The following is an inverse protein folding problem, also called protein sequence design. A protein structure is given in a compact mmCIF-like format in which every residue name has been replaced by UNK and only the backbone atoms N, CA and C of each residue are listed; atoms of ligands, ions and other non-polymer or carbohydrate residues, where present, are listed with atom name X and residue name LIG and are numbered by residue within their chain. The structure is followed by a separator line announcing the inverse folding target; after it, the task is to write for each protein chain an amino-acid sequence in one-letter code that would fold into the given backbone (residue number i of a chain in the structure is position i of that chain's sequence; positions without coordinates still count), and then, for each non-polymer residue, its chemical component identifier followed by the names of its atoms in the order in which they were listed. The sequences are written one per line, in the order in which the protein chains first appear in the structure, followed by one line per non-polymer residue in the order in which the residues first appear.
data_IF_541847054939
#
_entry.id   IF_541847054939
#
_cell.length_a   1.000
_cell.length_b   1.000
_cell.length_c   1.000
_cell.angle_alpha   90.00
_cell.angle_beta   90.00
_cell.angle_gamma   90.00
#
_symmetry.space_group_name_H-M   'P 1'
#
loop_
_entity.id
_entity.type
_entity.pdbx_description
1 polymer ?
#
# COMPACT_ATOMS: atom_id res chain seq x y z
N UNK A 1 -71.05 -39.53 25.09
CA UNK A 1 -71.32 -40.59 24.60
C UNK A 1 -70.21 -41.65 24.20
N UNK A 2 -70.52 -43.07 24.03
CA UNK A 2 -69.00 -43.74 24.30
C UNK A 2 -68.27 -44.07 23.32
N UNK A 3 -66.88 -44.73 23.29
CA UNK A 3 -66.48 -45.70 23.31
C UNK A 3 -66.72 -46.78 22.09
N UNK A 4 -66.08 -47.73 21.29
CA UNK A 4 -64.84 -47.85 21.00
C UNK A 4 -64.76 -48.64 19.14
N UNK A 5 -63.53 -48.81 19.00
CA UNK A 5 -63.46 -49.72 18.60
C UNK A 5 -61.74 -50.21 17.37
N UNK A 6 -60.57 -51.00 18.01
CA UNK A 6 -59.64 -51.25 17.23
C UNK A 6 -60.21 -52.64 16.83
N UNK A 7 -59.67 -53.20 16.04
CA UNK A 7 -58.95 -55.01 15.95
C UNK A 7 -57.77 -54.56 15.24
N UNK A 8 -56.70 -55.04 14.98
CA UNK A 8 -55.88 -56.09 15.32
C UNK A 8 -55.51 -57.02 14.03
N UNK A 9 -54.66 -57.50 13.59
CA UNK A 9 -54.27 -58.48 12.86
C UNK A 9 -54.34 -58.44 11.82
N UNK A 10 -53.90 -58.99 10.87
CA UNK A 10 -52.45 -59.88 10.37
C UNK A 10 -51.41 -60.11 9.07
N UNK A 11 -50.62 -59.95 9.07
CA UNK A 11 -50.22 -61.11 7.76
C UNK A 11 -50.02 -60.25 6.19
N UNK A 12 -49.66 -60.99 5.25
CA UNK A 12 -47.99 -61.14 5.00
C UNK A 12 -47.93 -60.67 3.80
N UNK A 13 -46.64 -60.39 3.53
CA UNK A 13 -45.56 -60.81 2.32
C UNK A 13 -45.90 -60.03 0.91
N UNK A 14 -44.53 -59.85 0.53
CA UNK A 14 -44.10 -59.41 -1.03
C UNK A 14 -44.38 -58.53 -1.76
N UNK A 15 -43.32 -57.38 -2.27
CA UNK A 15 -42.60 -56.97 -2.48
C UNK A 15 -42.55 -56.84 -3.91
N UNK A 16 -41.86 -55.42 -4.22
CA UNK A 16 -41.12 -54.95 -4.83
C UNK A 16 -40.28 -53.88 -4.65
N UNK A 17 -38.84 -54.00 -4.95
CA UNK A 17 -37.72 -52.91 -4.37
C UNK A 17 -38.05 -51.51 -5.60
N UNK A 18 -38.41 -50.70 -4.85
CA UNK A 18 -37.91 -49.51 -5.44
C UNK A 18 -36.82 -48.52 -4.64
N UNK A 19 -36.27 -48.58 -5.56
CA UNK A 19 -34.54 -47.77 -5.31
C UNK A 19 -34.82 -46.25 -5.02
N UNK A 20 -34.68 -46.05 -3.35
CA UNK A 20 -35.03 -44.52 -3.02
C UNK A 20 -33.23 -44.00 -3.13
N UNK A 21 -33.22 -43.35 -3.87
CA UNK A 21 -32.18 -42.45 -4.49
C UNK A 21 -32.32 -41.18 -3.03
N UNK A 22 -31.38 -41.29 -2.28
CA UNK A 22 -30.65 -40.59 -1.08
C UNK A 22 -30.01 -39.20 -2.06
N UNK A 23 -30.54 -38.27 -2.57
CA UNK A 23 -29.85 -37.22 -2.71
C UNK A 23 -29.12 -36.25 -1.36
N UNK A 24 -28.16 -36.75 -0.93
CA UNK A 24 -27.05 -36.07 -0.16
C UNK A 24 -27.02 -34.98 -0.81
N UNK A 25 -27.34 -33.82 -0.52
CA UNK A 25 -26.68 -32.51 -1.09
C UNK A 25 -25.45 -32.45 -0.05
N UNK A 26 -24.58 -32.71 -0.15
CA UNK A 26 -23.44 -32.57 0.20
C UNK A 26 -23.09 -30.38 -0.35
N UNK A 27 -23.02 -29.86 0.74
CA UNK A 27 -22.73 -28.58 0.40
C UNK A 27 -21.16 -28.78 0.25
N UNK A 28 -20.46 -28.71 -0.64
CA UNK A 28 -19.44 -28.47 -1.11
C UNK A 28 -19.20 -26.70 -0.58
N UNK A 29 -18.62 -26.55 0.38
CA UNK A 29 -18.32 -25.40 0.37
C UNK A 29 -16.99 -25.19 0.00
N UNK A 30 -16.63 -24.81 -1.40
CA UNK A 30 -15.33 -24.77 -1.92
C UNK A 30 -14.86 -22.91 -0.98
N UNK A 31 -14.49 -23.48 -0.40
CA UNK A 31 -12.97 -22.64 0.93
C UNK A 31 -12.15 -22.31 -0.20
N UNK A 32 -12.60 -20.90 -1.13
CA UNK A 32 -11.43 -20.03 -1.62
C UNK A 32 -10.77 -19.61 -0.72
N UNK A 33 -9.39 -20.37 -0.13
CA UNK A 33 -8.56 -19.67 0.80
C UNK A 33 -7.49 -18.97 -0.29
N UNK A 34 -7.50 -17.88 -0.05
CA UNK A 34 -5.79 -17.21 0.10
C UNK A 34 -5.33 -16.24 1.16
N UNK A 35 -4.08 -17.00 1.27
CA UNK A 35 -3.65 -16.71 2.74
C UNK A 35 -2.79 -14.83 2.06
N UNK A 36 -2.52 -14.19 2.66
CA UNK A 36 -2.11 -12.77 2.68
C UNK A 36 -0.66 -12.97 1.82
N UNK A 37 -0.83 -12.47 1.07
CA UNK A 37 0.24 -12.38 -0.03
C UNK A 37 2.13 -12.51 0.64
N UNK A 38 2.29 -13.63 0.22
CA UNK A 38 3.64 -14.18 1.25
C UNK A 38 4.48 -13.06 0.96
N UNK A 39 5.77 -12.69 1.71
CA UNK A 39 7.33 -12.21 1.39
C UNK A 39 7.45 -12.41 -0.19
N UNK A 40 7.96 -11.83 -1.01
CA UNK A 40 8.52 -12.36 -2.70
C UNK A 40 8.92 -13.94 -2.28
N UNK A 41 8.73 -14.74 -3.04
CA UNK A 41 9.29 -15.44 -3.22
C UNK A 41 11.05 -15.81 -2.99
N UNK A 42 12.11 -16.37 -2.14
CA UNK A 42 13.28 -16.68 -2.63
C UNK A 42 13.83 -16.46 -3.73
N UNK A 43 14.24 -15.62 -4.38
CA UNK A 43 14.25 -15.44 -6.01
C UNK A 43 13.33 -14.69 -6.91
N UNK A 44 12.62 -13.71 -6.01
CA UNK A 44 12.02 -13.20 -7.49
C UNK A 44 12.35 -11.98 -8.14
N UNK A 45 12.05 -11.80 -9.47
CA UNK A 45 13.05 -10.95 -10.45
C UNK A 45 12.07 -10.60 -11.30
N UNK A 46 11.89 -8.79 -11.46
CA UNK A 46 11.47 -8.39 -12.40
C UNK A 46 11.98 -8.55 -13.83
N UNK A 47 11.10 -9.37 -14.46
CA UNK A 47 11.02 -9.62 -16.29
C UNK A 47 10.07 -8.60 -16.89
N UNK A 48 10.87 -7.90 -17.71
CA UNK A 48 10.05 -7.14 -18.66
C UNK A 48 9.79 -7.88 -19.64
N UNK A 49 8.95 -7.74 -20.24
CA UNK A 49 8.24 -8.57 -21.89
C UNK A 49 7.60 -6.77 -22.61
N UNK A 50 8.06 -6.81 -23.53
CA UNK A 50 7.47 -6.07 -24.65
C UNK A 50 6.22 -5.78 -25.16
N UNK A 51 5.74 -4.99 -24.65
CA UNK A 51 3.96 -4.77 -24.90
C UNK A 51 3.80 -3.64 -26.85
N UNK A 52 2.63 -3.72 -27.17
CA UNK A 52 2.20 -3.01 -27.73
C UNK A 52 1.05 -2.10 -27.10
N UNK A 53 0.92 -0.78 -27.31
CA UNK A 53 -0.24 0.42 -26.64
C UNK A 53 -1.54 -0.75 -26.85
N UNK A 54 -1.91 -1.22 -27.93
CA UNK A 54 -2.85 -2.12 -28.22
C UNK A 54 -3.23 -3.36 -27.19
N UNK A 55 -1.90 -3.54 -26.63
CA UNK A 55 -2.16 -4.66 -25.34
C UNK A 55 -2.31 -3.90 -24.10
N UNK A 56 -2.64 -2.89 -23.91
CA UNK A 56 -3.05 -2.60 -22.83
C UNK A 56 -4.43 -1.86 -22.40
N UNK A 57 -5.24 -2.80 -21.70
CA UNK A 57 -6.65 -2.42 -21.33
C UNK A 57 -6.95 -1.10 -20.89
N UNK A 58 -7.85 -0.90 -21.36
CA UNK A 58 -8.55 0.62 -21.29
C UNK A 58 -7.56 1.48 -21.48
N UNK A 59 -6.30 1.55 -22.41
CA UNK A 59 -5.44 2.96 -22.47
C UNK A 59 -6.28 4.04 -23.31
N UNK A 60 -7.51 3.60 -24.10
CA UNK A 60 -8.07 4.75 -25.34
C UNK A 60 -9.16 5.16 -23.88
N UNK A 61 -9.76 4.96 -22.91
CA UNK A 61 -10.55 5.16 -21.96
C UNK A 61 -9.81 5.95 -20.75
N UNK A 62 -8.93 5.37 -20.10
CA UNK A 62 -8.48 6.52 -19.44
C UNK A 62 -7.72 7.98 -19.87
N UNK A 63 -8.25 9.16 -19.44
CA UNK A 63 -7.61 10.50 -19.25
C UNK A 63 -6.26 10.76 -18.80
N UNK A 64 -5.02 10.45 -19.57
CA UNK A 64 -3.68 10.16 -19.53
C UNK A 64 -3.78 11.91 -19.13
N UNK A 65 -3.91 12.21 -19.98
CA UNK A 65 -3.76 14.25 -19.27
C UNK A 65 -3.44 14.66 -18.17
N UNK A 66 -4.36 13.85 -17.28
CA UNK A 66 -4.69 13.57 -15.68
C UNK A 66 -2.85 13.34 -14.75
N UNK A 67 -2.05 12.35 -15.27
CA UNK A 67 -1.57 11.92 -15.26
C UNK A 67 0.40 12.83 -15.63
N UNK A 68 -0.12 13.35 -16.35
CA UNK A 68 0.97 14.47 -16.61
C UNK A 68 1.83 15.68 -15.61
N UNK A 69 0.91 16.17 -14.54
CA UNK A 69 1.47 16.59 -13.33
C UNK A 69 2.53 15.44 -12.70
N UNK A 70 1.79 14.60 -13.02
CA UNK A 70 2.78 13.75 -11.87
C UNK A 70 3.98 13.38 -12.59
N UNK A 71 3.91 12.77 -13.92
CA UNK A 71 5.48 12.41 -14.55
C UNK A 71 6.21 13.65 -14.59
N UNK A 72 5.77 15.15 -15.04
CA UNK A 72 6.09 16.14 -14.56
C UNK A 72 7.32 16.59 -13.61
N UNK A 73 6.78 16.23 -12.48
CA UNK A 73 7.04 16.41 -10.92
C UNK A 73 8.30 15.30 -10.34
N UNK A 74 8.03 14.13 -11.53
CA UNK A 74 9.28 13.36 -11.67
C UNK A 74 10.46 13.57 -12.58
N UNK A 75 9.92 14.29 -13.50
CA UNK A 75 11.20 14.60 -15.08
C UNK A 75 12.31 15.20 -13.98
N UNK A 76 12.11 16.19 -12.83
CA UNK A 76 13.35 17.19 -11.93
C UNK A 76 13.79 16.33 -11.49
N UNK A 77 13.91 14.90 -11.16
CA UNK A 77 14.52 13.79 -10.53
C UNK A 77 15.55 13.08 -10.90
N UNK A 78 14.71 12.51 -12.75
CA UNK A 78 15.18 11.68 -13.87
C UNK A 78 16.20 12.44 -14.08
N UNK A 79 15.76 13.39 -14.67
CA UNK A 79 17.01 14.13 -15.30
C UNK A 79 18.24 14.14 -14.62
N UNK A 80 18.48 14.27 -13.14
CA UNK A 80 19.41 14.33 -12.24
C UNK A 80 20.11 13.04 -11.92
N UNK A 81 19.47 11.88 -11.98
CA UNK A 81 19.78 10.34 -11.73
C UNK A 81 18.60 9.14 -12.04
N UNK A 82 19.19 7.99 -12.51
CA UNK A 82 18.04 7.65 -12.82
C UNK A 82 18.62 5.80 -11.90
N UNK A 83 18.00 4.41 -12.09
CA UNK A 83 18.21 3.64 -11.50
C UNK A 83 17.80 2.31 -12.24
N UNK A 84 17.98 1.09 -11.92
CA UNK A 84 17.33 0.03 -12.83
C UNK A 84 17.22 0.23 -14.12
N UNK A 85 16.02 -0.14 -14.49
CA UNK A 85 15.49 -0.55 -15.87
C UNK A 85 14.82 1.18 -16.35
N UNK A 86 15.36 2.01 -15.86
CA UNK A 86 14.88 3.60 -16.06
C UNK A 86 16.10 4.03 -17.20
N UNK A 87 16.81 3.08 -17.27
CA UNK A 87 17.89 3.59 -18.56
C UNK A 87 18.41 5.06 -17.87
N UNK A 88 19.35 6.07 -18.65
CA UNK A 88 20.39 6.84 -18.37
C UNK A 88 19.31 8.46 -18.38
N UNK A 89 20.14 9.57 -17.50
CA UNK A 89 18.88 10.76 -17.40
C UNK A 89 18.77 11.24 -18.79
N UNK A 90 19.50 10.86 -19.78
CA UNK A 90 19.46 11.63 -21.26
C UNK A 90 18.56 11.15 -22.00
N UNK A 91 18.19 10.24 -21.49
CA UNK A 91 16.98 9.36 -22.42
C UNK A 91 15.90 9.86 -21.90
N UNK A 92 15.57 10.97 -20.61
CA UNK A 92 14.44 11.37 -20.58
C UNK A 92 14.01 12.63 -20.74
N UNK A 93 15.24 13.37 -21.67
CA UNK A 93 15.40 14.81 -21.81
C UNK A 93 13.99 15.31 -23.13
N UNK A 94 13.88 14.68 -23.97
CA UNK A 94 13.20 14.32 -25.08
C UNK A 94 11.30 14.27 -24.68
N UNK A 95 11.30 13.47 -23.49
CA UNK A 95 9.87 12.70 -23.42
C UNK A 95 9.69 14.05 -21.99
N UNK A 96 10.48 14.17 -21.25
CA UNK A 96 9.96 15.30 -20.19
C UNK A 96 10.07 16.71 -21.34
N UNK A 97 10.37 17.26 -22.09
CA UNK A 97 10.38 18.26 -22.43
C UNK A 97 9.14 18.16 -23.31
N UNK A 98 8.86 17.03 -24.07
CA UNK A 98 7.45 17.22 -24.82
C UNK A 98 6.29 16.81 -24.30
N UNK A 99 6.48 16.33 -23.05
CA UNK A 99 4.76 16.67 -21.90
C UNK A 99 5.40 18.15 -21.26
N UNK A 100 6.30 18.54 -20.94
CA UNK A 100 6.10 20.04 -20.50
C UNK A 100 5.45 20.99 -21.40
N UNK A 101 5.53 20.93 -23.13
CA UNK A 101 5.60 21.60 -23.83
C UNK A 101 3.80 21.89 -24.15
N UNK A 102 3.26 20.66 -23.47
CA UNK A 102 1.54 20.20 -23.87
C UNK A 102 1.28 21.44 -23.33
N UNK A 103 -0.08 21.68 -24.50
CA UNK A 103 -1.36 22.58 -23.83
C UNK A 103 -1.92 22.25 -22.93
N UNK A 104 -2.41 22.80 -21.52
CA UNK A 104 -2.93 22.40 -20.66
C UNK A 104 -4.42 21.55 -20.87
N UNK A 105 -3.87 20.15 -19.87
CA UNK A 105 -5.80 18.96 -20.30
C UNK A 105 -5.84 18.95 -22.12
N UNK A 106 -4.73 18.94 -22.93
CA UNK A 106 -4.95 18.43 -24.09
C UNK A 106 -5.13 17.00 -24.23
N UNK A 107 -5.43 16.15 -23.84
CA UNK A 107 -5.92 14.85 -23.73
C UNK A 107 -5.25 13.89 -25.02
N UNK A 108 -5.33 14.23 -26.54
CA UNK A 108 -5.70 13.96 -27.64
C UNK A 108 -3.58 14.58 -27.61
N UNK A 109 -3.20 15.33 -27.39
CA UNK A 109 -1.61 15.13 -27.69
C UNK A 109 -0.89 15.13 -26.41
N UNK A 110 -1.38 14.54 -25.47
CA UNK A 110 -0.75 13.77 -24.07
C UNK A 110 -0.78 12.46 -24.31
N UNK A 111 -1.37 11.87 -24.80
CA UNK A 111 -1.77 10.41 -25.37
C UNK A 111 -1.01 10.18 -26.74
N UNK A 112 -0.85 10.90 -27.97
CA UNK A 112 -0.02 11.10 -28.50
C UNK A 112 1.55 10.95 -28.34
N UNK A 113 1.93 12.27 -27.37
CA UNK A 113 3.26 12.06 -26.40
C UNK A 113 4.05 11.12 -25.66
N UNK A 114 2.81 10.52 -25.19
CA UNK A 114 3.07 9.05 -24.29
C UNK A 114 3.48 8.01 -25.50
N UNK A 115 3.04 7.96 -26.37
CA UNK A 115 2.92 6.34 -27.54
C UNK A 115 4.13 7.09 -28.43
N UNK A 116 4.53 8.07 -28.46
CA UNK A 116 5.60 8.42 -29.41
C UNK A 116 7.14 8.44 -28.64
N UNK A 117 6.79 8.63 -27.44
CA UNK A 117 8.25 8.83 -26.33
C UNK A 117 8.49 7.54 -25.48
N UNK A 118 7.32 6.92 -25.49
CA UNK A 118 7.33 5.77 -24.47
C UNK A 118 7.06 4.32 -25.20
N UNK A 119 7.90 3.66 -24.56
CA UNK A 119 7.53 1.80 -24.85
C UNK A 119 6.96 1.41 -23.52
N UNK A 120 5.62 0.69 -23.81
CA UNK A 120 5.26 -0.22 -22.53
C UNK A 120 5.92 -1.57 -23.05
N UNK A 121 6.39 -1.82 -21.41
CA UNK A 121 6.81 -3.38 -21.15
C UNK A 121 5.93 -3.54 -20.18
N UNK A 122 5.90 -4.90 -20.08
CA UNK A 122 4.84 -5.57 -18.91
C UNK A 122 5.90 -6.24 -18.05
N UNK A 123 5.63 -6.15 -16.65
CA UNK A 123 6.47 -6.25 -15.52
C UNK A 123 5.48 -7.48 -15.22
N UNK A 124 6.26 -8.59 -14.52
CA UNK A 124 6.16 -10.04 -14.71
C UNK A 124 7.53 -10.78 -13.23
N UNK A 125 6.75 -11.38 -12.05
CA UNK A 125 7.22 -11.92 -11.19
C UNK A 125 8.05 -13.35 -11.68
N UNK A 126 9.57 -13.48 -12.17
CA UNK A 126 9.78 -14.77 -13.00
C UNK A 126 8.62 -15.00 -13.99
N UNK A 127 7.97 -13.99 -14.97
CA UNK A 127 7.80 -14.60 -16.13
C UNK A 127 5.73 -14.70 -15.45
N UNK A 128 5.48 -14.26 -13.71
CA UNK A 128 4.09 -14.08 -13.71
C UNK A 128 3.59 -12.86 -13.64
N UNK A 129 3.05 -12.40 -14.56
CA UNK A 129 2.54 -11.01 -14.63
C UNK A 129 1.16 -10.80 -13.84
N UNK A 130 0.92 -11.37 -12.85
CA UNK A 130 -0.25 -10.69 -11.79
C UNK A 130 0.65 -10.80 -10.10
N UNK A 131 -0.12 -9.70 -9.45
CA UNK A 131 0.35 -9.06 -8.48
C UNK A 131 -0.78 -8.95 -7.62
N UNK A 132 -0.55 -8.36 -6.42
CA UNK A 132 -1.35 -8.05 -5.61
C UNK A 132 -1.20 -6.22 -5.51
N UNK A 133 -2.19 -5.41 -5.57
CA UNK A 133 -2.52 -4.14 -5.55
C UNK A 133 -3.12 -3.15 -4.28
N UNK A 134 -2.61 -2.64 -3.35
CA UNK A 134 -3.90 -2.46 -2.64
C UNK A 134 -3.84 -0.68 -2.52
N UNK A 135 -4.50 0.11 -1.57
CA UNK A 135 -4.59 1.48 -1.42
C UNK A 135 -4.14 2.14 -0.43
N UNK A 136 -3.65 3.44 -0.07
CA UNK A 136 -3.27 4.37 1.03
C UNK A 136 -3.91 5.44 0.49
N UNK A 137 -4.31 6.24 1.41
CA UNK A 137 -4.61 7.82 1.47
C UNK A 137 -4.17 8.68 2.44
N UNK A 138 -4.13 10.17 2.61
CA UNK A 138 -3.75 11.03 3.51
C UNK A 138 -4.95 10.75 4.79
N UNK A 139 -4.86 10.26 5.80
CA UNK A 139 -5.73 10.47 6.92
C UNK A 139 -6.52 11.65 7.15
N UNK A 140 -7.69 11.83 7.59
CA UNK A 140 -8.05 12.88 8.49
C UNK A 140 -8.27 12.28 9.97
N UNK A 141 -8.12 13.55 11.18
CA UNK A 141 -7.76 13.37 12.55
C UNK A 141 -8.27 14.36 12.95
N UNK A 142 -8.70 14.89 14.47
CA UNK A 142 -8.74 15.64 15.02
C UNK A 142 -7.95 15.57 16.52
N UNK A 143 -7.23 16.60 16.41
CA UNK A 143 -5.93 17.37 17.32
C UNK A 143 -6.46 19.20 17.79
N UNK A 144 -5.37 19.18 18.59
CA UNK A 144 -4.84 20.31 19.59
C UNK A 144 -3.24 20.68 19.39
N UNK A 145 -3.36 21.54 19.83
CA UNK A 145 -1.82 21.86 19.80
C UNK A 145 -1.15 21.39 21.38
N UNK A 146 -2.10 22.07 22.15
CA UNK A 146 -1.76 21.52 23.20
C UNK A 146 -2.44 20.48 24.14
N UNK A 147 -2.22 20.36 25.10
CA UNK A 147 -2.56 18.39 25.93
C UNK A 147 -4.23 19.18 26.47
N UNK A 148 -5.52 18.65 26.13
CA UNK A 148 -6.30 18.90 27.46
C UNK A 148 -7.61 18.66 26.69
N UNK A 149 -8.44 18.29 27.72
CA UNK A 149 -9.93 17.44 27.54
C UNK A 149 -9.64 15.84 27.32
N UNK A 150 -10.26 16.07 25.57
CA UNK A 150 -9.73 14.61 25.31
C UNK A 150 -8.65 14.40 23.96
N UNK A 151 -8.09 15.66 23.97
CA UNK A 151 -6.60 15.50 22.95
C UNK A 151 -5.36 15.70 24.11
N UNK A 152 -4.92 13.96 23.97
CA UNK A 152 -4.22 13.08 24.84
C UNK A 152 -3.10 12.29 24.11
N UNK A 153 -3.51 12.02 22.81
CA UNK A 153 -2.83 11.14 22.33
C UNK A 153 -1.44 12.27 21.49
N UNK A 154 0.14 11.88 21.64
CA UNK A 154 0.45 13.09 21.28
C UNK A 154 1.26 12.02 19.76
N UNK A 155 0.97 12.75 18.91
CA UNK A 155 1.89 12.76 17.20
C UNK A 155 3.23 13.27 17.61
N UNK A 156 4.61 12.87 17.66
CA UNK A 156 5.92 12.97 17.59
C UNK A 156 6.51 13.08 16.23
N UNK A 157 7.09 14.36 16.83
CA UNK A 157 8.36 14.59 15.91
C UNK A 157 9.72 13.78 15.91
N UNK A 158 10.19 13.68 14.99
CA UNK A 158 11.35 13.31 14.93
C UNK A 158 12.23 13.53 15.75
N UNK A 159 12.61 12.55 16.52
CA UNK A 159 13.49 12.62 18.03
C UNK A 159 15.19 12.96 17.38
N UNK A 160 15.64 14.25 17.53
CA UNK A 160 16.78 14.37 17.09
C UNK A 160 18.42 13.42 17.44
N UNK A 161 18.11 12.50 18.08
CA UNK A 161 18.78 11.14 18.74
C UNK A 161 18.59 9.98 17.82
N UNK A 162 17.53 10.46 16.95
CA UNK A 162 17.13 8.75 16.23
C UNK A 162 17.52 9.27 14.39
N UNK A 163 18.78 8.12 14.98
CA UNK A 163 19.96 7.84 13.65
C UNK A 163 19.19 6.44 12.89
N UNK A 164 18.50 7.12 11.93
CA UNK A 164 18.27 5.98 10.47
C UNK A 164 20.13 5.11 9.93
N UNK A 165 19.78 4.57 9.50
CA UNK A 165 21.70 3.65 8.96
C UNK A 165 21.04 3.06 7.38
N UNK A 166 21.93 3.33 6.67
CA UNK A 166 21.65 2.44 5.42
C UNK A 166 22.82 1.44 5.35
N UNK A 167 22.75 0.11 5.29
CA UNK A 167 23.40 -0.44 6.22
C UNK A 167 24.23 -1.14 4.44
N UNK A 168 23.83 -0.35 3.29
CA UNK A 168 24.44 -0.03 2.13
C UNK A 168 25.55 0.68 1.88
N UNK A 169 25.48 1.57 2.79
CA UNK A 169 26.82 2.27 2.64
C UNK A 169 28.23 1.84 3.23
N UNK A 170 27.96 0.31 4.45
CA UNK A 170 28.72 0.06 4.88
C UNK A 170 29.51 -1.04 4.31
N UNK A 171 28.40 -2.27 3.82
CA UNK A 171 28.74 -3.37 2.82
C UNK A 171 27.39 -3.34 1.82
N UNK A 172 28.17 -3.86 0.67
CA UNK A 172 27.43 -4.02 -0.39
C UNK A 172 25.81 -5.15 -0.73
N UNK A 173 26.65 -6.64 0.79
CA UNK A 173 25.92 -7.45 0.69
C UNK A 173 24.46 -6.97 2.18
N UNK A 174 24.53 -5.25 2.45
CA UNK A 174 23.30 -5.19 2.97
C UNK A 174 22.79 -4.16 2.00
N UNK A 175 23.02 -3.44 0.92
CA UNK A 175 21.94 -3.19 -0.04
C UNK A 175 21.00 -3.21 0.61
N UNK A 176 20.07 -2.22 0.56
CA UNK A 176 18.06 -1.98 0.39
C UNK A 176 17.97 -2.52 1.97
N UNK A 177 19.46 -3.14 2.82
CA UNK A 177 18.84 -3.04 4.18
C UNK A 177 18.84 -2.07 5.10
N UNK A 178 17.78 -1.65 6.09
CA UNK A 178 17.84 -0.22 6.83
C UNK A 178 17.96 -0.66 8.32
N UNK A 179 18.76 -0.16 9.55
CA UNK A 179 17.97 -0.10 10.60
C UNK A 179 17.65 1.52 11.23
N UNK A 180 17.34 1.95 12.73
CA UNK A 180 17.45 2.69 13.02
C UNK A 180 17.56 2.52 14.82
N UNK A 181 18.34 3.78 15.66
CA UNK A 181 18.56 3.48 16.59
C UNK A 181 19.16 4.66 16.99
N UNK A 182 19.65 5.08 18.65
CA UNK A 182 20.34 5.93 19.15
C UNK A 182 21.72 5.68 19.20
N UNK A 183 22.81 6.76 19.00
CA UNK A 183 23.86 6.42 19.98
C UNK A 183 24.18 6.55 21.35
N UNK A 184 24.42 5.64 21.80
CA UNK A 184 24.53 5.64 23.77
C UNK A 184 26.29 4.73 23.83
N UNK A 185 27.05 6.05 24.81
CA UNK A 185 28.34 5.28 24.73
C UNK A 185 28.84 5.02 23.46
N UNK A 186 29.05 5.38 21.98
CA UNK A 186 29.53 4.99 21.36
C UNK A 186 29.19 4.27 20.42
N UNK A 187 27.90 3.18 21.01
CA UNK A 187 27.31 1.89 20.41
C UNK A 187 25.95 2.70 20.05
N UNK A 188 25.60 1.91 18.62
CA UNK A 188 24.33 2.31 18.04
C UNK A 188 23.49 0.75 18.83
N UNK A 189 22.36 1.45 19.64
CA UNK A 189 21.35 0.98 20.04
C UNK A 189 20.30 0.81 19.37
N UNK A 190 19.16 -0.17 19.32
CA UNK A 190 17.70 0.32 18.58
C UNK A 190 16.71 0.90 19.44
N UNK A 191 16.36 1.69 18.43
CA UNK A 191 15.45 2.93 19.06
C UNK A 191 14.10 2.25 19.72
N UNK A 192 13.28 2.89 20.83
CA UNK A 192 12.23 2.08 21.21
C UNK A 192 11.07 2.24 20.37
N UNK A 193 10.35 0.82 21.13
CA UNK A 193 9.43 0.09 19.97
C UNK A 193 7.92 0.77 20.59
N UNK A 194 7.35 0.85 19.78
CA UNK A 194 6.17 1.13 20.20
C UNK A 194 5.02 0.85 21.51
N UNK A 195 5.44 -0.17 22.21
CA UNK A 195 5.09 0.07 23.47
C UNK A 195 5.21 0.86 24.73
N UNK A 196 6.87 0.64 24.17
CA UNK A 196 7.58 1.68 24.95
C UNK A 196 7.46 3.45 24.61
N UNK A 197 7.28 3.58 23.60
CA UNK A 197 6.86 5.50 23.26
C UNK A 197 5.57 4.96 23.96
N UNK A 198 4.48 4.34 23.46
CA UNK A 198 3.38 4.51 24.01
C UNK A 198 2.89 4.68 25.89
N UNK A 199 4.01 3.74 26.40
CA UNK A 199 4.49 3.78 27.73
C UNK A 199 4.68 4.82 28.24
N UNK A 200 5.14 6.52 27.39
CA UNK A 200 5.46 7.31 27.88
C UNK A 200 7.68 7.50 27.40
N UNK A 201 7.91 6.53 27.17
CA UNK A 201 9.48 6.86 26.78
C UNK A 201 9.85 8.60 25.61
N UNK A 202 8.94 9.09 25.15
CA UNK A 202 9.07 10.09 24.76
C UNK A 202 9.11 11.41 25.58
N UNK A 203 8.27 11.01 26.50
CA UNK A 203 7.18 12.01 27.62
C UNK A 203 8.57 12.88 27.78
N UNK A 204 7.99 14.33 27.90
CA UNK A 204 8.92 15.73 28.93
C UNK A 204 10.40 15.59 27.64
N UNK A 205 10.16 15.56 26.77
CA UNK A 205 11.36 15.42 25.52
C UNK A 205 11.10 16.87 24.63
N UNK A 206 9.34 17.35 24.86
CA UNK A 206 9.13 18.77 23.93
C UNK A 206 9.45 18.32 22.12
N UNK A 207 8.16 16.92 22.10
CA UNK A 207 8.70 16.31 20.69
C UNK A 207 7.39 16.36 20.57
N UNK A 208 6.31 16.98 21.00
CA UNK A 208 4.60 16.42 20.51
C UNK A 208 4.53 17.82 19.54
N UNK A 209 4.19 17.15 18.07
CA UNK A 209 3.50 18.29 17.39
C UNK A 209 2.42 18.47 17.20
N UNK A 210 1.45 17.82 17.92
CA UNK A 210 0.11 17.68 17.93
C UNK A 210 -0.54 16.78 18.82
N UNK A 211 -1.48 17.00 19.94
CA UNK A 211 -2.35 16.08 20.18
C UNK A 211 -3.62 15.53 19.59
N UNK A 212 -3.67 14.50 19.35
CA UNK A 212 -5.06 13.80 18.87
C UNK A 212 -5.96 12.96 19.83
N UNK A 213 -7.24 13.05 20.00
CA UNK A 213 -8.74 12.89 20.30
C UNK A 213 -8.61 11.21 20.32
N UNK A 214 -7.89 10.10 19.54
CA UNK A 214 -8.18 8.96 19.31
C UNK A 214 -7.01 8.69 19.07
N UNK A 215 -6.37 7.50 19.45
CA UNK A 215 -5.43 6.12 19.53
C UNK A 215 -5.44 5.36 18.20
N UNK A 216 -6.63 4.94 18.07
CA UNK A 216 -6.72 4.36 16.46
C UNK A 216 -6.60 4.94 15.02
N UNK A 217 -6.84 6.37 15.47
CA UNK A 217 -6.90 7.31 14.24
C UNK A 217 -5.05 7.78 14.07
N UNK A 218 -4.85 7.90 14.93
CA UNK A 218 -3.13 8.10 15.36
C UNK A 218 -2.34 6.70 14.84
N UNK A 219 -2.74 5.52 15.04
CA UNK A 219 -1.96 4.56 14.72
C UNK A 219 -2.47 4.03 13.19
N UNK A 220 -3.54 4.49 12.94
CA UNK A 220 -3.44 4.31 11.22
C UNK A 220 -2.84 5.46 10.39
N UNK A 221 -2.66 6.54 11.14
CA UNK A 221 -1.57 8.15 10.37
C UNK A 221 -0.52 6.97 10.30
N UNK A 222 0.17 6.41 11.28
CA UNK A 222 1.02 5.73 10.89
C UNK A 222 1.41 4.52 10.08
N UNK A 223 0.32 3.86 9.87
CA UNK A 223 0.25 3.07 8.46
C UNK A 223 0.20 3.87 6.98
N UNK A 224 -0.72 4.93 7.14
CA UNK A 224 -0.91 5.60 6.00
C UNK A 224 0.26 6.77 6.33
N UNK A 225 1.41 6.69 6.40
CA UNK A 225 2.24 7.91 6.57
C UNK A 225 2.02 9.26 6.63
N UNK A 226 0.95 9.95 6.55
CA UNK A 226 0.31 11.24 6.24
C UNK A 226 -0.98 11.71 6.32
N UNK A 227 -1.39 12.76 6.96
CA UNK A 227 -2.21 13.13 7.56
C UNK A 227 -2.61 14.50 7.78
N UNK A 228 -4.09 15.09 7.84
CA UNK A 228 -4.61 16.00 7.64
C UNK A 228 -5.26 16.24 9.38
N UNK A 229 -4.98 17.16 10.03
CA UNK A 229 -5.57 17.41 11.58
C UNK A 229 -6.53 18.40 11.69
N UNK A 230 -7.00 18.58 11.80
CA UNK A 230 -8.36 19.64 12.23
C UNK A 230 -8.18 19.78 13.48
N UNK A 231 -8.22 21.32 13.40
CA UNK A 231 -7.34 21.81 14.67
C UNK A 231 -8.45 22.02 15.54
N UNK A 232 -9.06 21.88 16.86
CA UNK A 232 -9.88 22.44 17.64
C UNK A 232 -9.98 24.23 17.31
N UNK A 233 -8.92 24.48 17.38
CA UNK A 233 -8.44 25.93 17.55
C UNK A 233 -8.39 26.61 16.02
N UNK A 234 -9.06 25.83 15.32
CA UNK A 234 -9.43 26.07 14.02
C UNK A 234 -8.31 25.89 13.36
N UNK A 235 -8.13 25.56 11.80
CA UNK A 235 -7.79 25.61 10.34
C UNK A 235 -7.18 23.86 10.81
N UNK A 236 -6.84 23.79 9.56
CA UNK A 236 -6.12 22.16 9.20
C UNK A 236 -4.10 22.28 9.56
N UNK A 237 -3.74 21.32 10.18
CA UNK A 237 -2.32 21.30 9.94
C UNK A 237 -1.43 19.49 9.03
N UNK A 238 -1.28 19.97 8.55
CA UNK A 238 -0.88 18.68 7.28
C UNK A 238 0.09 18.14 8.26
N UNK A 239 0.21 16.33 7.74
CA UNK A 239 1.32 16.09 8.51
C UNK A 239 1.93 15.03 7.79
N UNK A 240 3.29 14.99 7.49
CA UNK A 240 3.87 14.06 6.61
C UNK A 240 5.23 13.24 7.61
N UNK A 241 5.39 11.89 7.04
CA UNK A 241 6.36 10.92 7.29
C UNK A 241 8.00 11.92 7.80
N UNK A 242 8.67 11.81 8.89
CA UNK A 242 9.93 11.98 9.17
C UNK A 242 11.36 11.18 9.30
N UNK A 243 10.44 9.70 9.71
CA UNK A 243 11.45 8.83 9.80
C UNK A 243 10.48 7.63 10.72
N UNK A 244 11.37 6.35 10.99
CA UNK A 244 10.24 5.75 12.29
C UNK A 244 11.85 5.04 12.76
N UNK A 245 11.26 4.63 13.92
CA UNK A 245 11.82 3.66 14.88
C UNK A 245 13.02 2.27 14.55
N UNK A 246 12.57 2.09 13.55
CA UNK A 246 13.43 1.16 12.74
C UNK A 246 12.87 -0.41 13.19
N UNK A 247 12.03 -0.39 14.08
CA UNK A 247 11.58 -1.97 14.46
C UNK A 247 10.38 -2.42 12.61
N UNK A 248 10.43 -3.36 12.35
CA UNK A 248 9.66 -4.16 11.63
C UNK A 248 7.88 -3.74 11.90
N UNK A 249 7.21 -3.18 10.52
CA UNK A 249 5.79 -3.34 10.67
C UNK A 249 5.86 -5.05 10.69
N UNK A 250 4.39 -4.98 11.34
CA UNK A 250 3.46 -6.24 11.88
C UNK A 250 2.43 -5.95 11.73
N UNK A 251 1.60 -6.64 10.81
CA UNK A 251 0.75 -6.67 10.36
C UNK A 251 -0.38 -6.81 11.53
N UNK A 252 -0.87 -6.22 12.14
CA UNK A 252 -2.25 -6.57 13.17
C UNK A 252 -3.51 -7.51 12.92
N UNK A 253 -4.17 -7.24 11.66
CA UNK A 253 -5.22 -7.82 11.22
C UNK A 253 -4.87 -9.22 11.19
N UNK A 254 -3.66 -9.69 11.04
CA UNK A 254 -3.74 -11.24 10.84
C UNK A 254 -3.68 -11.60 12.33
N UNK A 255 -2.56 -10.87 12.76
CA UNK A 255 -2.45 -11.55 14.83
C UNK A 255 -4.41 -11.41 15.22
N UNK A 256 -5.44 -10.52 14.86
CA UNK A 256 -6.20 -10.46 14.84
C UNK A 256 -6.96 -11.74 14.52
N UNK A 257 -7.06 -12.08 13.21
CA UNK A 257 -7.58 -13.36 12.81
C UNK A 257 -7.57 -14.36 13.35
N UNK A 258 -5.95 -14.85 13.32
CA UNK A 258 -5.31 -15.91 14.44
C UNK A 258 -5.46 -15.96 15.49
N UNK A 259 -5.74 -15.07 16.16
CA UNK A 259 -6.30 -14.92 18.04
C UNK A 259 -8.07 -15.20 17.97
N UNK A 260 -8.70 -15.52 16.82
CA UNK A 260 -9.91 -15.47 16.38
C UNK A 260 -11.04 -14.25 16.81
N UNK A 261 -10.59 -12.87 16.93
CA UNK A 261 -10.70 -11.81 17.31
C UNK A 261 -11.52 -10.95 15.75
N UNK A 262 -11.27 -11.56 14.51
CA UNK A 262 -12.03 -11.16 13.23
C UNK A 262 -11.88 -12.18 12.60
N UNK A 263 -13.31 -12.49 11.66
CA UNK A 263 -13.03 -13.67 10.58
C UNK A 263 -11.57 -13.22 9.75
N UNK A 264 -11.09 -14.50 9.05
CA UNK A 264 -10.13 -13.92 7.95
C UNK A 264 -10.20 -13.58 6.84
N UNK A 265 -11.66 -13.90 6.23
CA UNK A 265 -12.57 -13.23 5.63
C UNK A 265 -12.75 -12.23 5.44
N UNK A 266 -13.22 -11.24 6.94
CA UNK A 266 -13.51 -10.14 7.13
C UNK A 266 -12.48 -9.27 7.09
N UNK A 267 -11.01 -9.54 7.43
CA UNK A 267 -9.89 -8.98 7.81
C UNK A 267 -9.82 -7.84 6.45
N UNK A 268 -10.41 -6.32 7.29
CA UNK A 268 -10.18 -5.18 6.19
C UNK A 268 -9.84 -3.89 7.36
N UNK A 269 -9.45 -2.58 6.59
CA UNK A 269 -9.21 -1.78 8.13
C UNK A 269 -10.24 -1.35 8.34
N UNK A 270 -11.20 -1.20 8.18
CA UNK A 270 -12.40 -0.86 8.62
C UNK A 270 -12.98 -2.23 9.70
N UNK A 271 -13.03 -2.90 9.57
CA UNK A 271 -13.13 -4.17 10.60
C UNK A 271 -12.23 -4.23 11.55
N UNK A 272 -10.87 -3.93 11.26
CA UNK A 272 -9.77 -3.83 12.55
C UNK A 272 -10.44 -2.36 13.25
N UNK A 273 -10.76 -1.39 12.74
CA UNK A 273 -11.02 0.03 13.28
C UNK A 273 -12.33 -0.33 13.80
N UNK A 274 -13.35 -0.81 13.48
CA UNK A 274 -14.21 -1.13 14.37
C UNK A 274 -14.21 -1.94 15.74
N UNK A 275 -13.84 -3.08 15.35
CA UNK A 275 -13.10 -4.36 16.82
C UNK A 275 -12.73 -3.42 17.31
N UNK A 276 -11.19 -2.11 16.94
CA UNK A 276 -10.45 -1.44 18.39
C UNK A 276 -11.38 -0.63 19.42
N UNK A 277 -12.25 0.25 18.25
CA UNK A 277 -13.01 1.24 18.65
C UNK A 277 -14.25 0.38 19.76
N UNK A 278 -14.55 -0.85 19.19
CA UNK A 278 -15.74 -1.74 20.39
C UNK A 278 -15.12 -2.57 21.25
N UNK A 279 -13.42 -2.40 21.50
CA UNK A 279 -12.73 -3.32 22.72
C UNK A 279 -11.75 -2.41 23.10
N UNK A 280 -11.92 -1.41 23.96
CA UNK A 280 -11.02 -0.50 24.09
C UNK A 280 -9.89 -1.06 25.05
N UNK A 281 -10.36 -1.81 26.41
CA UNK A 281 -9.33 -2.29 27.15
C UNK A 281 -8.09 -3.37 26.63
N UNK A 282 -8.66 -3.79 25.07
CA UNK A 282 -7.50 -4.36 24.47
C UNK A 282 -7.28 -3.92 23.57
N UNK A 283 -7.52 -2.57 22.92
CA UNK A 283 -6.84 -1.70 21.77
C UNK A 283 -5.32 -1.50 21.87
N UNK A 284 -5.19 -1.04 22.94
CA UNK A 284 -3.77 -0.38 22.49
C UNK A 284 -2.91 -1.57 23.21
N UNK A 285 -3.05 -2.98 23.49
CA UNK A 285 -2.48 -4.03 23.49
C UNK A 285 -2.24 -4.70 21.85
N UNK A 286 -3.45 -4.40 21.23
CA UNK A 286 -3.82 -4.93 20.38
C UNK A 286 -2.82 -4.26 19.30
N UNK A 287 -2.94 -2.58 19.16
CA UNK A 287 -1.87 -1.80 18.19
C UNK A 287 -0.48 -1.98 18.50
N UNK A 288 -0.12 -2.34 19.75
CA UNK A 288 1.37 -2.33 20.34
C UNK A 288 1.81 -3.82 19.47
N UNK A 289 0.91 -4.70 19.10
CA UNK A 289 1.09 -5.80 18.64
C UNK A 289 2.39 -6.04 17.28
N UNK A 290 2.16 -4.14 16.51
CA UNK A 290 2.71 -4.04 15.94
C UNK A 290 4.02 -2.80 16.28
N UNK A 291 5.64 -3.82 16.49
CA UNK A 291 6.70 -2.52 17.45
C UNK A 291 7.15 -1.28 16.55
N UNK A 292 6.62 -1.31 15.55
CA UNK A 292 7.09 0.01 14.11
C UNK A 292 6.44 1.11 14.98
N UNK A 293 6.82 2.35 15.02
CA UNK A 293 6.49 3.83 15.38
C UNK A 293 7.05 4.47 14.06
N UNK A 294 6.19 5.68 13.43
CA UNK A 294 6.83 6.80 12.86
C UNK A 294 6.64 7.98 13.20
N UNK A 295 7.63 8.65 12.66
CA UNK A 295 7.42 10.38 13.20
C UNK A 295 6.92 10.61 12.58
N UNK A 296 6.71 12.15 12.83
CA UNK A 296 6.12 13.39 11.28
C UNK A 296 6.82 14.42 11.61
N UNK A 297 6.55 15.52 10.33
CA UNK A 297 6.70 16.86 10.46
C UNK A 297 5.47 17.44 9.83
N UNK A 298 5.07 18.83 10.15
CA UNK A 298 4.88 19.70 9.05
C UNK A 298 5.04 19.47 7.91
N UNK A 299 3.53 19.54 6.94
CA UNK A 299 3.72 19.09 5.55
C UNK A 299 3.10 20.20 5.39
N UNK A 300 4.22 21.15 4.15
CA UNK A 300 3.52 22.32 3.33
C UNK A 300 3.16 22.07 1.66
N UNK A 301 2.99 22.92 1.29
CA UNK A 301 2.70 22.71 -0.46
C UNK A 301 1.09 21.71 -0.88
N UNK A 302 1.66 21.14 -1.95
CA UNK A 302 -0.03 20.15 -2.58
C UNK A 302 -0.50 19.43 -2.15
N UNK A 303 0.96 18.50 -1.38
CA UNK A 303 0.51 16.81 -1.43
C UNK A 303 0.95 16.31 -0.48
N UNK A 304 1.20 15.22 0.19
CA UNK A 304 2.16 14.72 0.79
C UNK A 304 3.45 13.61 0.56
N UNK A 305 5.07 14.06 0.29
CA UNK A 305 5.76 13.93 -0.71
C UNK A 305 5.66 12.41 -0.56
N UNK A 306 6.18 11.67 -1.60
CA UNK A 306 6.73 9.87 -1.27
C UNK A 306 7.96 10.17 -1.51
N UNK A 307 8.22 9.31 -1.19
CA UNK A 307 9.62 8.61 -1.34
C UNK A 307 10.52 8.87 -2.30
N UNK A 308 9.92 9.64 -3.69
CA UNK A 308 10.94 9.97 -4.51
C UNK A 308 11.36 11.63 -3.70
N UNK A 309 10.49 12.40 -3.04
CA UNK A 309 10.77 13.71 -2.92
C UNK A 309 9.86 14.71 -3.61
N UNK A 310 9.07 14.28 -4.03
CA UNK A 310 8.04 14.69 -4.66
C UNK A 310 6.45 14.51 -4.23
N UNK A 311 5.51 15.68 -4.90
CA UNK A 311 4.09 15.64 -3.98
C UNK A 311 3.28 14.90 -4.91
N UNK A 312 2.73 13.79 -4.23
CA UNK A 312 1.74 12.87 -4.78
C UNK A 312 0.71 13.63 -5.25
N UNK A 313 -0.14 12.84 -6.42
CA UNK A 313 -1.02 13.33 -6.93
C UNK A 313 -2.20 12.03 -6.54
N UNK A 314 -3.42 12.20 -6.24
CA UNK A 314 -4.52 11.59 -6.24
C UNK A 314 -5.09 10.50 -7.20
N UNK A 315 -5.20 9.23 -7.59
CA UNK A 315 -5.16 8.60 -8.32
C UNK A 315 -4.04 8.29 -9.40
N UNK A 316 -3.21 9.15 -9.26
CA UNK A 316 -2.19 8.75 -10.04
C UNK A 316 -0.50 8.58 -9.64
N UNK A 317 -0.28 8.68 -8.27
CA UNK A 317 0.76 8.27 -8.34
C UNK A 317 0.56 6.56 -6.83
N UNK A 318 1.56 5.93 -7.63
CA UNK A 318 1.66 4.33 -7.03
C UNK A 318 2.82 4.36 -5.95
N UNK A 319 2.96 3.69 -4.80
CA UNK A 319 3.54 3.09 -4.43
C UNK A 319 4.44 1.71 -4.84
N UNK A 320 5.43 1.60 -5.09
CA UNK A 320 6.48 0.40 -5.32
C UNK A 320 7.28 -0.51 -4.27
N UNK A 321 7.98 -1.24 -4.52
CA UNK A 321 9.04 -1.79 -4.47
C UNK A 321 10.14 -1.33 -5.31
N UNK A 322 10.52 0.05 -4.39
CA UNK A 322 11.59 0.18 -5.28
C UNK A 322 13.27 -0.43 -5.71
N UNK A 323 13.44 -1.31 -5.15
CA UNK A 323 14.19 -2.43 -5.42
C UNK A 323 13.92 -2.87 -6.63
N UNK A 324 12.86 -2.91 -7.30
CA UNK A 324 12.77 -3.21 -8.88
C UNK A 324 12.40 -2.37 -9.44
N UNK A 325 11.44 -1.41 -8.96
CA UNK A 325 10.59 -0.42 -10.16
C UNK A 325 11.14 1.07 -9.18
N UNK A 326 11.67 1.48 -10.41
CA UNK A 326 12.47 3.00 -10.06
C UNK A 326 11.48 4.03 -9.90
N UNK A 327 11.72 4.82 -8.93
CA UNK A 327 10.87 6.12 -8.98
C UNK A 327 11.23 6.69 -10.33
N UNK A 328 9.57 7.25 -10.25
CA UNK A 328 9.63 8.21 -11.70
C UNK A 328 9.24 7.60 -12.94
N UNK A 329 9.44 6.51 -13.09
CA UNK A 329 8.67 5.48 -14.14
C UNK A 329 6.89 6.10 -14.04
N UNK A 330 6.41 6.17 -15.25
CA UNK A 330 5.34 5.80 -15.88
C UNK A 330 4.71 4.70 -15.80
N UNK A 331 3.48 4.47 -14.94
CA UNK A 331 3.38 3.11 -15.14
C UNK A 331 1.92 2.85 -15.49
N UNK A 332 0.82 1.87 -16.44
CA UNK A 332 0.57 1.64 -16.49
C UNK A 332 -0.62 0.40 -15.75
N UNK A 333 -1.28 0.90 -14.53
CA UNK A 333 -2.12 -0.50 -13.97
C UNK A 333 -3.16 -0.86 -14.62
N UNK A 334 -3.64 -2.07 -14.37
CA UNK A 334 -4.59 -2.70 -14.80
C UNK A 334 -4.80 -4.00 -13.97
N UNK A 335 -6.21 -3.57 -12.88
CA UNK A 335 -6.07 -4.54 -11.79
C UNK A 335 -7.76 -3.90 -11.64
N UNK A 336 -8.64 -5.66 -11.29
CA UNK A 336 -9.81 -5.68 -10.77
C UNK A 336 -9.89 -3.87 -10.18
N UNK A 337 -11.22 -3.14 -10.04
CA UNK A 337 -11.86 -2.45 -9.22
C UNK A 337 -11.96 -2.85 -7.93
N UNK A 338 -11.30 -1.86 -6.75
CA UNK A 338 -11.86 -2.49 -5.15
C UNK A 338 -12.92 -2.16 -5.61
N UNK A 339 -14.27 -1.38 -5.42
CA UNK A 339 -15.21 -1.01 -5.08
C UNK A 339 -16.81 -1.86 -6.13
N UNK A 340 -15.95 -2.40 -7.44
CA UNK A 340 -16.89 -3.13 -8.15
C UNK A 340 -15.97 -4.20 -9.20
N UNK A 341 -15.93 -5.76 -8.62
CA UNK A 341 -14.93 -6.52 -9.14
C UNK A 341 -15.69 -7.31 -10.34
N UNK A 342 -16.62 -6.52 -10.91
CA UNK A 342 -17.01 -7.04 -12.34
C UNK A 342 -16.41 -6.53 -13.49
N UNK A 343 -15.66 -5.11 -12.87
CA UNK A 343 -15.15 -3.99 -13.61
C UNK A 343 -13.22 -3.86 -13.41
N UNK A 344 -12.55 -3.07 -14.38
CA UNK A 344 -11.11 -3.31 -14.17
C UNK A 344 -10.91 -1.32 -13.70
N UNK A 345 -10.07 -1.79 -13.04
CA UNK A 345 -9.14 -0.08 -12.87
C UNK A 345 -8.01 -0.26 -14.02
N UNK A 346 -8.24 0.50 -14.87
CA UNK A 346 -7.13 0.65 -15.52
C UNK A 346 -6.72 2.37 -16.02
N UNK A 347 -5.46 2.27 -15.72
CA UNK A 347 -4.96 3.78 -15.16
C UNK A 347 -3.77 4.06 -15.21
N UNK A 348 -3.39 4.96 -16.20
CA UNK A 348 -1.70 6.03 -16.15
C UNK A 348 -1.09 6.34 -14.63
N UNK A 349 -0.34 6.04 -13.99
CA UNK A 349 0.09 6.22 -12.81
C UNK A 349 1.68 6.58 -12.79
N UNK A 350 2.28 6.85 -12.30
CA UNK A 350 3.95 7.16 -11.64
C UNK A 350 4.21 6.30 -10.48
N UNK A 351 5.50 5.65 -10.65
CA UNK A 351 5.70 5.08 -9.37
C UNK A 351 6.76 6.03 -8.91
N UNK A 352 6.20 6.49 -7.15
CA UNK A 352 6.77 8.08 -6.58
C UNK A 352 7.04 7.29 -5.35
N UNK A 353 6.56 6.17 -4.63
CA UNK A 353 6.44 6.55 -3.43
C UNK A 353 7.04 4.98 -3.00
N UNK A 354 7.03 4.26 -1.39
CA UNK A 354 7.33 2.97 -1.16
C UNK A 354 6.43 2.99 0.29
N UNK A 355 6.45 1.90 0.25
CA UNK A 355 6.18 1.18 2.21
C UNK A 355 6.67 0.05 2.08
N UNK A 356 6.85 -0.30 3.33
CA UNK A 356 7.30 -1.54 3.75
C UNK A 356 6.61 -2.88 3.74
N UNK A 357 5.63 -3.02 2.98
CA UNK A 357 4.55 -3.36 3.02
C UNK A 357 4.43 -4.01 1.62
N UNK A 358 5.06 -3.29 0.73
CA UNK A 358 5.14 -2.97 -0.60
C UNK A 358 6.55 -3.45 -1.58
N UNK A 359 6.30 -5.58 -1.20
CA UNK A 359 7.50 -6.21 -1.47
C UNK A 359 7.05 -6.67 -2.75
N UNK A 360 7.92 -7.10 -3.80
CA UNK A 360 8.28 -7.72 -4.98
C UNK A 360 7.93 -6.78 -5.97
N UNK A 361 8.40 -7.80 -7.65
CA UNK A 361 8.26 -7.14 -8.97
C UNK A 361 6.77 -6.72 -9.35
N UNK A 362 5.71 -7.12 -8.96
CA UNK A 362 4.71 -7.01 -9.22
C UNK A 362 3.45 -6.50 -8.02
N UNK A 363 4.09 -5.78 -7.31
CA UNK A 363 3.24 -5.45 -5.98
C UNK A 363 3.37 -3.68 -6.50
N UNK A 364 1.83 -3.37 -5.92
CA UNK A 364 1.71 -1.90 -5.66
C UNK A 364 0.47 -1.07 -4.63
N UNK A 365 0.78 -0.21 -4.21
CA UNK A 365 0.02 0.46 -3.44
C UNK A 365 -0.65 1.75 -4.01
N UNK A 366 -2.21 1.94 -4.50
CA UNK A 366 -2.29 3.27 -5.11
C UNK A 366 -2.82 4.57 -4.59
N UNK A 367 -2.38 5.48 -4.55
CA UNK A 367 -2.75 6.87 -3.56
C UNK A 367 -3.66 7.81 -3.83
N UNK A 368 -5.12 7.48 -3.19
CA UNK A 368 -6.36 7.62 -3.53
C UNK A 368 -6.32 8.99 -2.80
N UNK A 369 -5.58 10.12 -2.33
CA UNK A 369 -5.92 11.63 -2.15
C UNK A 369 -6.17 11.47 -0.79
N UNK A 370 -7.26 12.19 -0.03
CA UNK A 370 -7.43 12.50 1.21
C UNK A 370 -9.29 12.35 0.94
N UNK A 371 -9.99 12.69 2.17
CA UNK A 371 -11.35 12.33 2.45
C UNK A 371 -11.55 10.87 2.14
N UNK A 372 -13.67 10.88 2.17
CA UNK A 372 -14.13 9.75 2.62
C UNK A 372 -14.21 8.76 1.21
N UNK A 373 -14.21 9.62 0.05
CA UNK A 373 -14.25 8.39 -0.93
C UNK A 373 -12.72 7.83 -1.20
N UNK A 374 -11.27 8.54 -0.83
CA UNK A 374 -10.08 7.97 -0.72
C UNK A 374 -10.01 7.41 0.08
N UNK A 375 -10.85 7.26 1.54
CA UNK A 375 -10.65 6.71 2.48
C UNK A 375 -11.20 4.80 2.18
N UNK A 376 -12.61 5.36 1.76
CA UNK A 376 -13.38 4.17 1.08
C UNK A 376 -12.94 2.81 0.17
N UNK A 377 -11.97 3.59 -0.89
CA UNK A 377 -11.89 2.95 -2.26
C UNK A 377 -10.06 2.39 -1.66
N UNK A 378 -9.70 3.24 -0.51
CA UNK A 378 -8.24 2.36 -0.58
C UNK A 378 -8.17 1.26 0.85
N UNK A 379 -9.34 1.57 1.60
CA UNK A 379 -9.61 0.61 2.94
C UNK A 379 -10.59 -1.06 2.24
N UNK A 380 -11.13 -0.84 1.39
CA UNK A 380 -11.71 -2.28 0.41
C UNK A 380 -10.61 -2.65 -0.41
N UNK A 381 -9.27 -1.97 -1.17
CA UNK A 381 -8.49 -2.30 -2.32
C UNK A 381 -8.12 -3.64 -1.82
N UNK A 382 -8.01 -4.76 -2.59
CA UNK A 382 -7.15 -5.89 -2.55
C UNK A 382 -7.66 -6.30 -4.02
N UNK A 383 -6.49 -5.72 -4.80
CA UNK A 383 -7.13 -6.04 -6.27
C UNK A 383 -5.90 -6.88 -6.94
N UNK A 384 -6.49 -7.91 -8.00
CA UNK A 384 -5.03 -8.52 -8.60
C UNK A 384 -5.22 -7.77 -9.99
N UNK A 385 -3.82 -8.18 -10.52
CA UNK A 385 -3.69 -7.49 -11.57
C UNK A 385 -2.58 -7.61 -12.33
N UNK A 386 -1.88 -5.93 -12.73
CA UNK A 386 -0.84 -6.12 -13.00
C UNK A 386 -0.49 -4.74 -14.10
N UNK A 387 0.90 -4.61 -14.09
CA UNK A 387 1.28 -2.89 -14.78
C UNK A 387 2.35 -3.31 -15.94
N UNK A 388 2.45 -2.57 -16.91
CA UNK A 388 3.41 -2.78 -17.99
C UNK A 388 4.29 -0.95 -16.90
N UNK A 389 5.33 -0.85 -17.26
CA UNK A 389 6.51 0.14 -17.05
C UNK A 389 6.53 1.04 -18.46
N UNK A 390 6.37 2.00 -18.15
CA UNK A 390 6.15 3.17 -19.41
C UNK A 390 7.93 3.71 -19.87
N UNK A 391 8.78 2.73 -20.49
CA UNK A 391 10.23 3.32 -20.38
C UNK A 391 10.50 4.20 -21.54
N UNK A 392 11.46 4.94 -21.83
CA UNK A 392 11.64 6.08 -23.12
C UNK A 392 11.95 4.72 -24.16
N UNK A 393 12.03 5.06 -25.56
CA UNK A 393 12.00 4.38 -26.59
C UNK A 393 13.54 4.03 -26.72
N UNK A 394 14.40 5.02 -26.42
CA UNK A 394 16.16 4.98 -26.34
C UNK A 394 16.53 3.80 -25.29
N UNK A 395 15.42 3.59 -24.29
CA UNK A 395 15.52 2.63 -23.57
C UNK A 395 15.45 1.23 -23.92
N UNK A 396 16.67 0.25 -24.14
CA UNK A 396 16.01 -1.28 -23.95
C UNK A 396 16.17 -1.91 -22.99
N UNK A 397 15.77 -2.27 -22.05
CA UNK A 397 16.03 -2.92 -21.09
C UNK A 397 16.90 -4.15 -21.38
N UNK A 398 17.94 -4.54 -20.61
CA UNK A 398 18.37 -5.86 -20.98
C UNK A 398 17.23 -6.57 -20.50
N UNK A 399 17.22 -7.87 -20.75
CA UNK A 399 16.56 -8.95 -19.76
C UNK A 399 17.38 -9.21 -18.77
N UNK A 400 16.87 -7.94 -17.56
CA UNK A 400 17.70 -7.76 -16.31
C UNK A 400 17.18 -8.72 -15.39
N UNK A 401 17.84 -10.12 -15.08
CA UNK A 401 17.75 -10.62 -13.98
C UNK A 401 17.93 -10.22 -12.88
N UNK A 402 17.05 -9.07 -12.44
CA UNK A 402 17.56 -8.27 -11.00
C UNK A 402 16.80 -9.17 -10.31
N UNK A 403 17.54 -9.70 -9.58
CA UNK A 403 17.82 -10.67 -8.38
C UNK A 403 19.03 -10.41 -7.84
N UNK A 404 19.43 -10.55 -6.51
CA UNK A 404 21.12 -10.62 -5.82
C UNK A 404 21.67 -11.26 -6.67
N UNK A 405 22.62 -10.54 -7.63
CA UNK A 405 23.91 -11.09 -8.59
C UNK A 405 24.87 -11.23 -7.53
N UNK A 406 25.62 -11.79 -7.13
CA UNK A 406 27.01 -11.79 -6.55
C UNK A 406 28.01 -11.40 -7.61
N UNK A 407 29.06 -10.76 -6.91
CA UNK A 407 30.59 -10.16 -7.50
C UNK A 407 30.91 -8.74 -6.42
N UNK A 408 32.17 -8.86 -6.07
CA UNK A 408 33.30 -9.30 -6.36
C UNK A 408 34.65 -8.38 -6.01
#
# INVERSE_FOLDING_TARGET
MPIPCRPVFARAARGVAGALLLLTTACSLFTSEEPPPPAPAPGAKLVLQPAAYADLPGWQADRVVEAVPAILRSCDKMLRQTSGVAGKPQDWNAPCSALKNLPPGNEAMARAALERWFQPWRATDNGNPEGLFTGYYEAELRGSRTRHGRYTVPLYRRPPDLVMVDLGEFRDSLKGQRIAGRVTDGKLKPYEDRRRIDAGALTGKGLELVWLDDAVDAFFLHIQGSGRVVLEEGGEMRVAYDGQNGWPYVAIGRQMAADGKLDRDAVTMQSIRAWLAANPAQAQATMEGNPSYVFFKPLEGDGPLGAQGVALIPGRSLAVDHTYVPYGLPVWLDVTDPEDGDKRLSRLMVAQDTGGAIQGPVRGDVFWGHGREAESRAGVMKSRGGYWLLLPRTVTPANIAAGPGPSS
#
